data_IF_525246124169
#
_entry.id   IF_525246124169
#
_cell.length_a   1.000
_cell.length_b   1.000
_cell.length_c   1.000
_cell.angle_alpha   90.00
_cell.angle_beta   90.00
_cell.angle_gamma   90.00
#
_symmetry.space_group_name_H-M   'P 1'
#
loop_
_entity.id
_entity.type
_entity.pdbx_description
1 polymer ?
#
# COMPACT_ATOMS: atom_id res chain seq x y z
N UNK A 1 -18.65 15.55 11.14
CA UNK A 1 -17.86 14.58 10.43
C UNK A 1 -18.34 13.71 9.37
N UNK A 2 -18.65 13.59 7.99
CA UNK A 2 -18.99 12.36 7.26
C UNK A 2 -18.15 11.49 6.47
N UNK A 3 -18.74 10.51 7.24
CA UNK A 3 -17.61 9.24 6.73
C UNK A 3 -17.72 8.90 5.38
N UNK A 4 -16.77 8.41 4.61
CA UNK A 4 -16.38 8.88 3.37
C UNK A 4 -17.75 7.61 2.68
N UNK A 5 -18.85 8.32 2.11
CA UNK A 5 -19.66 6.98 1.70
C UNK A 5 -18.95 6.54 0.33
N UNK A 6 -18.81 5.08 -0.06
CA UNK A 6 -17.99 4.50 -0.71
C UNK A 6 -17.00 3.42 -0.64
N UNK A 7 -17.41 2.23 -0.26
CA UNK A 7 -16.65 0.81 -0.27
C UNK A 7 -17.10 -0.03 0.53
N UNK A 8 -18.46 -0.69 0.95
CA UNK A 8 -18.37 -1.76 1.38
C UNK A 8 -17.95 -2.85 0.59
N UNK A 9 -16.84 -3.18 0.70
CA UNK A 9 -16.17 -4.00 0.06
C UNK A 9 -15.92 -5.06 0.89
N UNK A 10 -16.07 -6.40 0.32
CA UNK A 10 -15.39 -7.38 1.43
C UNK A 10 -14.13 -7.56 2.07
N UNK A 11 -13.78 -6.36 2.97
CA UNK A 11 -12.90 -6.63 3.83
C UNK A 11 -12.24 -7.77 4.66
N UNK A 12 -11.40 -8.49 4.10
CA UNK A 12 -10.75 -9.35 4.18
C UNK A 12 -9.85 -9.09 5.42
N UNK A 13 -9.96 -9.28 6.67
CA UNK A 13 -9.14 -8.68 8.08
C UNK A 13 -8.36 -10.06 8.19
N UNK A 14 -6.76 -10.17 8.18
CA UNK A 14 -6.19 -11.21 8.97
C UNK A 14 -5.82 -10.48 10.05
N UNK A 15 -5.80 -10.57 11.15
CA UNK A 15 -5.30 -10.05 12.73
C UNK A 15 -3.83 -11.13 12.85
N UNK A 16 -3.25 -10.04 13.56
CA UNK A 16 -1.98 -10.90 13.92
C UNK A 16 -1.96 -11.29 15.35
N UNK A 17 -1.67 -12.86 15.77
CA UNK A 17 -1.49 -13.06 17.06
C UNK A 17 -0.87 -12.04 17.97
N UNK A 18 -1.59 -11.79 18.80
CA UNK A 18 -1.02 -10.88 19.88
C UNK A 18 0.14 -11.26 20.25
N UNK A 19 1.20 -10.36 20.43
CA UNK A 19 2.80 -9.84 20.55
C UNK A 19 3.49 -10.66 19.34
N UNK A 20 3.00 -11.22 17.90
CA UNK A 20 3.40 -11.45 17.06
C UNK A 20 4.23 -10.53 16.26
N UNK A 21 5.08 -10.38 15.80
CA UNK A 21 6.45 -9.47 15.01
C UNK A 21 5.54 -9.17 13.88
N UNK A 22 5.25 -8.16 13.11
CA UNK A 22 4.71 -8.05 12.19
C UNK A 22 5.24 -8.50 11.03
N UNK A 23 4.70 -8.55 10.02
CA UNK A 23 5.56 -9.18 8.86
C UNK A 23 6.16 -8.13 8.01
N UNK A 24 7.25 -8.65 6.97
CA UNK A 24 7.93 -7.34 6.18
C UNK A 24 6.38 -6.77 5.51
N UNK A 25 6.79 -5.72 5.32
CA UNK A 25 6.71 -4.47 5.35
C UNK A 25 6.65 -3.16 4.45
N UNK A 26 5.77 -2.55 3.67
CA UNK A 26 6.68 -1.19 3.04
C UNK A 26 6.12 -0.34 3.78
N UNK A 27 7.44 0.35 4.49
CA UNK A 27 7.09 1.52 5.24
C UNK A 27 6.86 2.31 4.89
N UNK A 28 8.00 3.21 3.96
CA UNK A 28 7.60 4.42 3.53
C UNK A 28 8.46 4.76 2.11
N UNK A 29 8.53 5.82 1.03
CA UNK A 29 9.03 6.07 -0.05
C UNK A 29 9.41 6.99 0.33
N UNK A 30 11.08 7.59 0.23
CA UNK A 30 11.45 9.23 0.35
C UNK A 30 13.07 8.93 -0.42
N UNK A 31 13.07 10.13 -1.14
CA UNK A 31 14.49 10.25 -1.75
C UNK A 31 15.34 9.57 -2.80
N UNK A 32 14.07 9.05 -3.25
CA UNK A 32 14.73 7.87 -4.09
C UNK A 32 14.94 6.70 -3.80
N UNK A 33 14.44 6.34 -2.41
CA UNK A 33 14.24 4.64 -1.86
C UNK A 33 12.79 4.13 -0.87
N UNK A 34 12.46 3.20 -1.24
CA UNK A 34 11.76 2.59 -0.80
C UNK A 34 12.20 1.97 0.26
N UNK A 35 11.38 2.24 1.81
CA UNK A 35 12.05 1.39 2.97
C UNK A 35 10.80 0.61 3.37
N UNK A 36 11.67 -0.38 3.73
CA UNK A 36 11.46 -2.42 4.04
C UNK A 36 11.46 -2.13 5.48
N UNK A 37 10.21 -2.58 6.32
CA UNK A 37 10.12 -2.63 7.75
C UNK A 37 9.73 -4.11 8.21
N UNK A 38 10.17 -4.61 9.14
CA UNK A 38 10.15 -6.17 9.66
C UNK A 38 11.76 -6.59 9.85
N UNK A 39 11.78 -8.02 10.13
CA UNK A 39 12.90 -8.76 10.73
C UNK A 39 13.27 -9.10 9.60
N UNK A 40 14.53 -9.11 9.63
CA UNK A 40 15.84 -8.76 8.90
C UNK A 40 15.78 -10.42 7.91
N UNK A 41 15.61 -11.32 9.40
CA UNK A 41 15.75 -12.58 8.29
C UNK A 41 14.46 -13.12 7.29
N UNK A 42 13.33 -12.38 7.53
CA UNK A 42 12.68 -12.20 6.04
C UNK A 42 12.63 -11.14 4.91
N UNK A 43 13.96 -10.20 4.93
CA UNK A 43 14.28 -9.71 4.02
C UNK A 43 15.62 -10.50 3.16
N UNK A 44 16.15 -11.68 3.98
CA UNK A 44 16.76 -12.47 3.73
C UNK A 44 16.15 -13.56 2.70
N UNK A 45 15.14 -14.17 2.90
CA UNK A 45 14.18 -15.25 2.38
C UNK A 45 13.68 -14.69 1.20
N UNK A 46 13.05 -13.94 1.21
CA UNK A 46 12.75 -12.59 -0.46
C UNK A 46 13.62 -12.14 -0.98
N UNK A 47 15.52 -11.98 -0.64
CA UNK A 47 16.38 -11.41 -1.19
C UNK A 47 16.18 -9.88 -1.27
N UNK A 48 15.33 -8.85 -0.24
CA UNK A 48 15.11 -8.00 -0.49
C UNK A 48 16.21 -7.15 0.35
N UNK A 49 16.76 -5.88 -0.60
CA UNK A 49 17.42 -5.15 0.79
C UNK A 49 16.67 -4.54 1.91
N UNK A 50 16.81 -3.95 2.97
CA UNK A 50 16.00 -2.81 3.64
C UNK A 50 15.51 -1.86 3.06
N UNK A 51 16.45 -1.28 2.19
CA UNK A 51 16.20 -0.19 1.38
C UNK A 51 16.21 -0.27 -0.48
N UNK A 52 15.27 0.21 -1.14
CA UNK A 52 14.98 -0.42 -2.66
C UNK A 52 15.75 0.96 -3.25
N UNK A 53 16.09 1.32 -4.01
CA UNK A 53 16.47 2.11 -5.13
C UNK A 53 15.20 2.53 -5.72
N UNK A 54 15.14 3.75 -6.38
CA UNK A 54 14.45 4.29 -7.32
C UNK A 54 14.31 5.52 -7.72
N UNK A 55 13.94 5.74 -9.41
CA UNK A 55 14.75 7.04 -9.77
C UNK A 55 13.82 7.95 -9.25
N UNK A 56 14.20 8.88 -8.96
CA UNK A 56 13.56 9.78 -7.72
C UNK A 56 12.90 11.16 -8.71
N UNK A 57 12.32 11.18 -10.03
CA UNK A 57 12.04 12.28 -10.80
C UNK A 57 10.43 12.16 -11.44
N UNK A 58 9.87 13.39 -11.46
CA UNK A 58 8.28 13.88 -11.35
C UNK A 58 7.89 13.35 -10.32
N UNK A 59 6.49 13.30 -10.32
CA UNK A 59 5.71 13.42 -9.14
C UNK A 59 5.66 11.84 -9.02
N UNK A 60 5.50 11.36 -7.29
CA UNK A 60 5.31 10.05 -7.09
C UNK A 60 4.49 9.35 -7.73
N UNK A 61 3.41 9.60 -7.89
CA UNK A 61 2.26 8.84 -8.82
C UNK A 61 2.40 8.97 -10.19
N UNK A 62 3.13 9.51 -11.17
CA UNK A 62 3.29 9.47 -12.51
C UNK A 62 4.75 8.45 -12.34
N UNK A 63 5.37 8.58 -11.16
CA UNK A 63 6.81 8.03 -11.63
C UNK A 63 6.99 6.00 -11.71
N UNK A 64 7.18 6.10 -13.09
CA UNK A 64 6.84 4.43 -13.49
C UNK A 64 7.85 3.27 -12.82
N UNK A 65 9.13 3.59 -12.43
CA UNK A 65 9.95 2.68 -11.88
C UNK A 65 10.06 2.87 -9.91
N UNK A 66 9.03 3.63 -9.79
CA UNK A 66 8.45 3.65 -8.26
C UNK A 66 7.04 2.38 -8.45
N UNK A 67 6.70 2.92 -9.15
CA UNK A 67 5.32 2.29 -9.89
C UNK A 67 5.57 0.73 -10.07
N UNK A 68 6.75 0.07 -10.88
CA UNK A 68 7.07 -1.01 -11.22
C UNK A 68 7.35 -2.01 -9.69
N UNK A 69 8.19 -0.98 -8.77
CA UNK A 69 8.72 -1.90 -7.85
C UNK A 69 7.71 -2.02 -6.48
N UNK A 70 6.47 -1.11 -6.97
CA UNK A 70 5.83 -1.55 -5.33
C UNK A 70 4.56 -2.69 -5.83
N UNK A 71 4.21 -2.40 -7.16
CA UNK A 71 3.80 -3.59 -7.61
C UNK A 71 4.57 -5.27 -7.95
N UNK A 72 5.96 -4.72 -7.79
CA UNK A 72 6.76 -6.09 -7.85
C UNK A 72 6.72 -6.51 -5.94
N UNK A 73 6.78 -5.75 -5.32
CA UNK A 73 6.33 -5.86 -3.90
C UNK A 73 5.40 -6.36 -3.44
N UNK A 74 4.00 -6.18 -4.29
CA UNK A 74 2.95 -6.22 -4.13
C UNK A 74 2.08 -7.81 -4.30
N UNK A 75 3.09 -8.72 -5.33
CA UNK A 75 3.65 -9.80 -6.12
C UNK A 75 3.68 -10.37 -4.58
N UNK A 76 4.90 -10.20 -4.26
CA UNK A 76 5.50 -11.02 -3.29
C UNK A 76 4.21 -10.80 -2.22
N UNK A 77 3.60 -10.13 -2.27
CA UNK A 77 2.71 -9.97 -0.88
C UNK A 77 3.31 -9.63 0.06
N UNK A 78 3.99 -8.45 -0.03
CA UNK A 78 4.46 -7.83 1.12
C UNK A 78 3.01 -6.73 0.97
N UNK A 79 2.50 -6.32 1.94
CA UNK A 79 1.65 -5.40 2.58
C UNK A 79 2.40 -4.04 2.84
N UNK A 80 1.64 -3.03 2.24
CA UNK A 80 1.75 -1.56 2.46
C UNK A 80 1.43 -0.94 3.50
N UNK A 81 2.03 0.11 5.00
CA UNK A 81 1.78 0.61 5.80
C UNK A 81 0.62 1.22 5.63
N UNK A 82 -0.09 1.27 6.42
CA UNK A 82 -1.49 2.69 6.40
C UNK A 82 -0.90 3.85 6.86
N UNK A 83 -0.80 4.76 5.79
CA UNK A 83 -0.72 5.52 6.49
C UNK A 83 -1.46 6.98 6.10
N UNK A 84 -3.23 6.88 6.65
CA UNK A 84 -3.85 8.30 6.33
C UNK A 84 -3.44 9.80 6.08
N UNK A 85 -2.06 10.19 6.83
CA UNK A 85 -1.38 11.30 6.68
C UNK A 85 -0.31 12.11 5.93
N UNK A 86 -0.12 10.88 5.26
CA UNK A 86 1.06 11.03 4.21
C UNK A 86 0.38 10.78 3.02
N UNK A 87 0.08 11.89 2.30
CA UNK A 87 -0.21 12.18 0.82
C UNK A 87 0.79 11.22 -0.27
N UNK A 88 1.47 10.81 0.32
CA UNK A 88 2.43 10.76 -1.24
C UNK A 88 2.79 9.05 -0.30
N UNK A 89 2.23 8.61 0.41
CA UNK A 89 2.43 6.97 0.82
C UNK A 89 2.26 5.84 -0.03
N UNK A 90 3.12 4.72 0.44
CA UNK A 90 3.09 3.73 -0.67
C UNK A 90 1.63 3.19 -0.51
N UNK A 91 0.73 2.84 0.54
CA UNK A 91 -0.91 2.88 0.45
C UNK A 91 -1.59 3.01 -0.28
N UNK A 92 -1.41 4.75 -0.06
CA UNK A 92 -1.82 5.59 -1.19
C UNK A 92 -1.65 5.95 -2.58
N UNK A 93 -0.53 5.72 -2.85
CA UNK A 93 -0.16 5.78 -4.57
C UNK A 93 -0.53 3.96 -4.57
N UNK A 94 -0.47 2.83 -4.43
CA UNK A 94 -1.44 1.69 -4.72
C UNK A 94 -2.60 2.22 -4.67
N UNK A 95 -3.61 3.05 -3.75
CA UNK A 95 -5.30 3.08 -4.06
C UNK A 95 -5.24 3.99 -5.02
N UNK A 96 -4.48 4.73 -5.62
CA UNK A 96 -4.81 5.82 -6.22
C UNK A 96 -4.74 5.31 -7.73
N UNK A 97 -3.57 4.07 -7.74
CA UNK A 97 -3.45 3.52 -8.76
C UNK A 97 -4.36 2.48 -9.26
N UNK A 98 -5.02 2.12 -8.48
CA UNK A 98 -6.37 1.28 -8.48
C UNK A 98 -7.63 2.02 -8.62
N UNK A 99 -7.32 3.70 -8.53
CA UNK A 99 -8.79 4.28 -8.90
C UNK A 99 -8.18 4.82 -10.09
N UNK A 100 -6.95 5.40 -10.78
CA UNK A 100 -6.95 5.17 -12.03
C UNK A 100 -6.95 3.77 -13.20
N UNK A 101 -7.11 2.92 -12.51
CA UNK A 101 -7.61 1.58 -13.62
C UNK A 101 -5.63 1.13 -13.73
N UNK A 102 -4.82 2.29 -13.21
CA UNK A 102 -2.91 1.51 -13.67
C UNK A 102 -3.09 0.15 -12.81
N UNK A 103 -3.22 0.22 -11.69
CA UNK A 103 -3.30 -1.26 -10.71
C UNK A 103 -5.02 -1.69 -11.10
N UNK A 104 -4.48 -3.15 -11.47
CA UNK A 104 -5.90 -3.83 -11.80
C UNK A 104 -5.50 -4.88 -10.57
N UNK A 105 -5.32 -5.10 -9.65
CA UNK A 105 -5.29 -6.51 -9.12
C UNK A 105 -5.02 -5.73 -7.35
N UNK A 106 -5.79 -6.74 -6.54
CA UNK A 106 -5.62 -6.43 -5.00
C UNK A 106 -4.45 -5.86 -4.50
N UNK A 107 -4.41 -5.22 -3.43
CA UNK A 107 -3.04 -5.20 -2.34
C UNK A 107 -3.25 -5.16 -0.98
N UNK A 108 -2.56 -5.67 -0.22
CA UNK A 108 -2.60 -5.54 1.08
C UNK A 108 -2.19 -4.31 1.85
N UNK A 109 -2.61 -3.74 2.71
CA UNK A 109 -2.41 -2.85 3.58
C UNK A 109 -2.05 -3.28 5.28
N UNK A 110 -1.47 -2.66 5.73
CA UNK A 110 -0.81 -3.36 7.26
C UNK A 110 -1.26 -2.37 7.73
N UNK A 111 -1.70 -2.17 9.50
CA UNK A 111 -2.04 -1.58 10.02
C UNK A 111 -1.90 -1.60 11.88
N UNK A 112 -1.53 -0.92 12.25
CA UNK A 112 -1.65 -1.10 13.98
C UNK A 112 -2.34 -0.89 14.76
N UNK A 113 -3.35 -1.29 15.49
CA UNK A 113 -4.20 -1.07 16.76
C UNK A 113 -3.24 -0.37 17.96
N UNK A 114 -2.20 -1.08 17.92
CA UNK A 114 -1.40 -0.66 18.87
C UNK A 114 0.16 -1.17 18.95
N UNK A 115 1.51 -1.17 19.78
CA UNK A 115 2.49 -1.69 19.86
C UNK A 115 2.45 -3.47 19.34
N UNK A 116 1.38 -4.17 20.13
CA UNK A 116 0.97 -6.03 19.81
C UNK A 116 0.70 -6.00 19.13
N UNK A 117 -0.49 -5.22 18.18
CA UNK A 117 -1.75 -5.73 17.08
C UNK A 117 -1.44 -5.01 16.27
N UNK A 118 -1.61 -5.79 15.10
CA UNK A 118 -1.87 -5.44 13.82
C UNK A 118 -2.66 -6.11 13.11
N UNK A 119 -2.91 -5.69 11.98
CA UNK A 119 -3.70 -5.67 10.86
C UNK A 119 -3.68 -6.03 9.51
N UNK A 120 -3.89 -6.92 8.70
CA UNK A 120 -3.75 -6.56 7.23
C UNK A 120 -5.28 -6.74 6.98
N UNK A 121 -4.97 -5.83 5.71
CA UNK A 121 -6.54 -5.69 5.11
C UNK A 121 -6.44 -6.02 3.50
N UNK A 122 -7.30 -6.54 2.70
CA UNK A 122 -6.90 -6.58 1.49
C UNK A 122 -7.81 -5.81 0.99
N UNK A 123 -6.92 -4.69 -0.21
CA UNK A 123 -7.99 -3.80 -0.73
C UNK A 123 -8.32 -4.16 -2.16
N UNK A 124 -9.39 -4.42 -2.67
CA UNK A 124 -9.75 -4.78 -3.75
C UNK A 124 -9.79 -3.86 -4.97
N UNK A 125 -9.53 -4.20 -6.20
CA UNK A 125 -10.28 -2.96 -6.94
C UNK A 125 -11.19 -2.19 -6.88
N UNK A 126 -11.50 -1.15 -7.38
CA UNK A 126 -13.04 -0.68 -7.89
C UNK A 126 -13.67 -1.09 -8.70
N UNK A 127 -14.54 -1.47 -8.43
CA UNK A 127 -15.68 -2.23 -9.64
C UNK A 127 -16.74 -0.80 -10.44
N UNK A 128 -16.01 -0.46 -11.56
CA UNK A 128 -16.57 0.67 -12.37
C UNK A 128 -18.29 0.19 -12.04
N UNK A 129 -19.02 1.71 -11.63
CA UNK A 129 -20.82 1.33 -11.57
C UNK A 129 -21.26 1.45 -10.56
N UNK A 130 -19.98 0.68 -9.66
CA UNK A 130 -20.85 0.19 -8.20
C UNK A 130 -20.57 1.27 -7.46
N UNK A 131 -21.91 2.01 -6.57
CA UNK A 131 -22.15 3.22 -5.71
C UNK A 131 -22.00 4.53 -6.01
N UNK A 132 -22.13 4.76 -7.70
CA UNK A 132 -21.95 5.93 -8.35
C UNK A 132 -20.40 6.16 -8.33
N UNK A 133 -19.46 5.83 -8.53
CA UNK A 133 -17.85 5.88 -8.84
C UNK A 133 -17.97 5.90 -10.31
N UNK A 134 -16.99 7.48 -10.55
CA UNK A 134 -17.73 7.93 -11.60
C UNK A 134 -15.80 7.98 -12.37
N UNK A 135 -14.82 7.09 -11.69
CA UNK A 135 -13.17 6.81 -12.10
C UNK A 135 -12.92 7.93 -10.83
N UNK A 136 -11.28 7.99 -11.37
CA UNK A 136 -10.04 8.72 -10.36
C UNK A 136 -10.98 10.46 -10.17
N UNK A 137 -10.72 11.09 -9.42
CA UNK A 137 -10.38 12.48 -9.75
C UNK A 137 -9.08 12.99 -9.42
N UNK A 138 -7.99 13.29 -10.21
CA UNK A 138 -7.24 14.08 -10.20
C UNK A 138 -6.88 14.45 -8.91
N UNK A 139 -5.40 14.04 -8.20
CA UNK A 139 -5.24 15.55 -7.19
C UNK A 139 -4.66 16.36 -7.60
N UNK A 140 -5.33 17.61 -6.53
CA UNK A 140 -5.58 18.99 -7.29
C UNK A 140 -5.64 19.62 -8.56
N UNK A 141 -7.46 19.94 -8.11
CA UNK A 141 -7.88 20.67 -8.72
C UNK A 141 -8.22 21.91 -8.09
#
# INVERSE_FOLDING_TARGET
MTPYRGRTLPLTILAGKHGAAAPLNVENQRNGRILLSGRRRLLDTFKFRREIPFIDQGRPWENEDLYSKLVELNYYGIPFQYQPKEMESPDILMAWWQEIGKLKVSFKEISWRNQNEWFITIVEPPVIGVGGWTGPKPFGK
#
